data_IF_015252012561
#
_entry.id   IF_015252012561
#
_cell.length_a   1.000
_cell.length_b   1.000
_cell.length_c   1.000
_cell.angle_alpha   90.00
_cell.angle_beta   90.00
_cell.angle_gamma   90.00
#
_symmetry.space_group_name_H-M   'P 1'
#
loop_
_entity.id
_entity.type
_entity.pdbx_description
1 polymer ?
#
# COMPACT_ATOMS: atom_id res chain seq x y z
N UNK A 1 -3.17 -14.26 -36.32
CA UNK A 1 -3.36 -13.80 -34.79
C UNK A 1 -2.75 -11.95 -35.15
N UNK A 2 -4.19 -11.48 -34.76
CA UNK A 2 -4.14 -9.97 -34.69
C UNK A 2 -3.40 -9.38 -33.50
N UNK A 3 -2.11 -8.35 -33.25
CA UNK A 3 -2.03 -7.94 -32.36
C UNK A 3 -2.84 -6.72 -32.06
N UNK A 4 -3.20 -6.22 -30.53
CA UNK A 4 -3.91 -5.70 -29.79
C UNK A 4 -2.80 -4.59 -29.23
N UNK A 5 -3.15 -3.33 -29.22
CA UNK A 5 -2.96 -2.02 -27.49
C UNK A 5 -3.75 -2.66 -26.81
N UNK A 6 -3.07 -3.32 -25.49
CA UNK A 6 -3.96 -3.44 -24.40
C UNK A 6 -4.37 -1.96 -23.65
N UNK A 7 -5.19 -1.65 -22.98
CA UNK A 7 -6.02 -0.54 -22.19
C UNK A 7 -4.98 -0.27 -21.33
N UNK A 8 -5.03 0.68 -20.37
CA UNK A 8 -3.83 1.49 -19.69
C UNK A 8 -4.73 0.42 -18.31
N UNK A 9 -5.53 0.00 -17.39
CA UNK A 9 -5.84 -0.04 -16.59
C UNK A 9 -5.58 -2.07 -16.71
N UNK A 10 -5.81 -2.47 -17.73
CA UNK A 10 -5.08 -3.88 -18.09
C UNK A 10 -3.30 -3.98 -17.85
N UNK A 11 -2.88 -2.98 -18.27
CA UNK A 11 -1.43 -3.54 -18.27
C UNK A 11 -1.13 -2.96 -16.60
N UNK A 12 -1.95 -2.23 -16.56
CA UNK A 12 -1.97 -1.91 -14.62
C UNK A 12 -2.08 -3.24 -13.99
N UNK A 13 -3.32 -3.98 -14.53
CA UNK A 13 -3.25 -5.70 -13.72
C UNK A 13 -2.03 -6.37 -13.61
N UNK A 14 -1.78 -6.68 -15.10
CA UNK A 14 -0.87 -7.09 -15.29
C UNK A 14 0.73 -7.28 -14.78
N UNK A 15 1.04 -5.76 -14.51
CA UNK A 15 2.18 -5.01 -13.99
C UNK A 15 2.02 -5.63 -12.23
N UNK A 16 0.59 -4.72 -11.81
CA UNK A 16 0.27 -5.45 -10.36
C UNK A 16 0.87 -6.86 -10.37
N UNK A 17 0.88 -7.86 -10.80
CA UNK A 17 0.93 -9.17 -11.19
C UNK A 17 2.50 -9.48 -10.71
N UNK A 18 3.23 -8.50 -10.99
CA UNK A 18 4.62 -9.22 -10.63
C UNK A 18 5.35 -8.16 -9.44
N UNK A 19 4.22 -7.56 -8.68
CA UNK A 19 4.55 -6.58 -7.66
C UNK A 19 3.94 -6.96 -6.41
N UNK A 20 3.03 -7.72 -6.66
CA UNK A 20 1.64 -7.48 -5.37
C UNK A 20 1.37 -9.09 -5.90
N UNK A 21 2.20 -10.37 -5.59
CA UNK A 21 2.38 -11.56 -6.59
C UNK A 21 1.74 -12.45 -4.77
N UNK A 22 1.46 -11.86 -3.99
CA UNK A 22 0.45 -12.29 -2.82
C UNK A 22 0.26 -11.74 -1.62
N UNK A 23 -0.73 -12.10 -0.41
CA UNK A 23 -1.15 -11.48 0.53
C UNK A 23 0.07 -10.41 1.66
N UNK A 24 1.10 -11.45 1.47
CA UNK A 24 2.32 -10.77 2.22
C UNK A 24 3.18 -9.97 1.43
N UNK A 25 2.88 -10.26 0.55
CA UNK A 25 3.73 -8.58 -0.34
C UNK A 25 3.25 -7.63 -0.09
N UNK A 26 1.68 -7.28 0.01
CA UNK A 26 1.67 -6.21 0.24
C UNK A 26 1.18 -6.21 1.94
N UNK A 27 1.53 -6.91 2.76
CA UNK A 27 2.17 -6.42 3.85
C UNK A 27 2.99 -5.81 4.38
N UNK A 28 3.84 -6.67 3.76
CA UNK A 28 5.88 -6.20 3.57
C UNK A 28 5.55 -5.02 3.04
N UNK A 29 4.94 -4.46 2.08
CA UNK A 29 5.19 -3.09 1.36
C UNK A 29 4.70 -1.78 2.19
N UNK A 30 3.42 -2.35 2.89
CA UNK A 30 2.94 -1.07 3.51
C UNK A 30 3.98 -1.18 4.65
N UNK A 31 4.17 -2.06 5.56
CA UNK A 31 5.26 -1.95 6.59
C UNK A 31 6.60 -1.25 6.52
N UNK A 32 7.04 -1.87 5.06
CA UNK A 32 8.58 -0.65 4.85
C UNK A 32 8.25 0.54 4.37
N UNK A 33 6.68 1.10 3.66
CA UNK A 33 6.56 2.24 3.95
C UNK A 33 6.30 2.95 5.32
N UNK A 34 5.52 2.27 6.40
CA UNK A 34 5.23 3.15 7.60
C UNK A 34 6.92 3.18 8.37
N UNK A 35 7.81 1.92 7.85
CA UNK A 35 9.07 2.48 8.79
C UNK A 35 10.04 3.55 8.05
N UNK A 36 9.98 3.43 6.54
CA UNK A 36 10.17 4.87 5.82
C UNK A 36 9.50 6.55 6.36
N UNK A 37 8.31 6.18 6.59
CA UNK A 37 8.01 7.32 7.49
C UNK A 37 8.17 7.64 9.06
N UNK A 38 9.03 6.91 9.35
CA UNK A 38 9.88 6.86 10.71
C UNK A 38 8.79 6.70 11.94
N UNK A 39 7.93 5.49 11.40
CA UNK A 39 7.08 5.18 12.65
C UNK A 39 7.90 4.40 13.38
N UNK A 40 7.52 4.20 14.94
CA UNK A 40 7.78 3.23 16.05
C UNK A 40 6.67 2.53 16.71
N UNK A 41 5.87 2.71 16.07
CA UNK A 41 4.75 1.77 16.64
C UNK A 41 4.06 1.29 14.94
N UNK A 42 3.92 0.18 14.71
CA UNK A 42 3.11 -0.47 13.43
C UNK A 42 1.87 -1.35 14.25
N UNK A 43 0.76 -1.64 13.72
CA UNK A 43 -0.21 -2.60 13.70
C UNK A 43 -0.21 -3.35 12.60
N UNK A 44 -0.56 -4.72 12.40
CA UNK A 44 -1.76 -5.43 11.37
C UNK A 44 -2.32 -5.87 11.60
N UNK A 45 -3.60 -6.24 10.92
CA UNK A 45 -4.56 -6.71 11.14
C UNK A 45 -4.78 -7.53 9.82
N UNK A 46 -5.27 -8.91 9.93
CA UNK A 46 -5.38 -9.82 8.77
C UNK A 46 -6.39 -10.98 8.91
N UNK A 47 -7.22 -10.64 7.52
CA UNK A 47 -8.03 -11.38 7.76
C UNK A 47 -8.47 -12.70 7.01
N UNK A 48 -8.93 -13.60 6.78
CA UNK A 48 -8.66 -14.82 5.08
C UNK A 48 -7.45 -14.93 5.06
N UNK A 49 -6.77 -14.90 5.64
CA UNK A 49 -4.67 -15.28 5.17
C UNK A 49 -4.32 -13.68 3.97
N UNK A 50 -5.67 -12.46 4.25
CA UNK A 50 -5.20 -11.41 3.95
C UNK A 50 -5.76 -11.26 2.35
N UNK A 51 -6.71 -11.72 1.99
CA UNK A 51 -7.54 -12.12 0.45
C UNK A 51 -8.52 -11.04 0.86
N UNK A 52 -9.63 -11.07 2.16
CA UNK A 52 -10.75 -10.46 2.52
C UNK A 52 -10.38 -8.77 2.75
N UNK A 53 -9.33 -9.01 3.77
CA UNK A 53 -9.02 -7.87 4.75
C UNK A 53 -7.42 -7.87 5.24
N UNK A 54 -7.00 -6.52 4.87
CA UNK A 54 -5.54 -6.00 5.31
C UNK A 54 -5.73 -5.00 5.93
N UNK A 55 -4.75 -4.56 6.79
CA UNK A 55 -4.89 -2.97 7.63
C UNK A 55 -3.62 -3.04 8.07
N UNK A 56 -3.16 -1.69 7.89
CA UNK A 56 -1.99 -1.48 8.41
C UNK A 56 -1.54 -0.16 8.85
N UNK A 57 -1.64 -0.32 10.22
CA UNK A 57 -1.80 1.22 11.02
C UNK A 57 -0.63 2.01 11.63
N UNK A 58 -0.01 2.62 11.41
CA UNK A 58 1.46 3.42 11.74
C UNK A 58 1.33 4.49 12.29
N UNK A 59 2.28 4.91 13.47
CA UNK A 59 2.46 6.62 13.80
C UNK A 59 3.43 6.93 13.20
N UNK A 60 4.18 7.10 11.88
CA UNK A 60 4.30 7.59 10.88
C UNK A 60 4.14 9.54 10.77
N UNK A 61 4.90 9.94 10.00
CA UNK A 61 5.42 10.97 9.73
C UNK A 61 3.37 11.70 8.99
N UNK A 62 2.86 10.65 8.56
CA UNK A 62 1.71 10.78 7.69
C UNK A 62 2.07 10.91 6.15
N UNK A 63 0.71 11.51 5.28
CA UNK A 63 1.08 11.79 3.81
C UNK A 63 0.53 13.11 3.59
N UNK A 64 0.76 13.99 3.27
CA UNK A 64 -0.05 15.48 2.73
C UNK A 64 -1.07 15.19 2.04
N UNK A 65 -2.20 15.86 2.23
CA UNK A 65 -3.21 15.91 1.48
C UNK A 65 -3.26 15.93 -0.19
N UNK A 66 -2.35 16.83 -0.71
CA UNK A 66 -1.90 17.33 -2.28
C UNK A 66 -1.09 15.75 -2.64
N UNK A 67 -0.42 15.24 -1.67
CA UNK A 67 0.39 14.23 -2.42
C UNK A 67 -0.34 12.96 -2.26
N UNK A 68 -1.32 12.65 -2.04
CA UNK A 68 -2.04 11.22 -1.67
C UNK A 68 -2.28 10.66 -3.13
N UNK A 69 -3.33 11.38 -3.92
CA UNK A 69 -3.47 10.81 -5.53
C UNK A 69 -2.16 10.74 -6.19
N UNK A 70 -0.85 11.37 -5.65
CA UNK A 70 0.64 10.95 -6.68
C UNK A 70 1.15 10.01 -5.99
N UNK A 71 0.72 9.65 -4.76
CA UNK A 71 1.40 8.19 -4.27
C UNK A 71 0.73 7.13 -4.77
N UNK A 72 -0.76 6.88 -5.38
CA UNK A 72 -1.01 6.08 -5.91
C UNK A 72 -0.56 6.12 -7.56
N UNK A 73 0.45 6.93 -8.00
CA UNK A 73 0.59 7.02 -8.94
C UNK A 73 2.00 6.06 -9.42
N UNK A 74 2.19 5.63 -10.50
CA UNK A 74 3.49 4.43 -10.92
C UNK A 74 4.41 5.36 -11.23
N UNK A 75 5.50 4.83 -10.60
CA UNK A 75 6.93 5.80 -10.43
C UNK A 75 6.61 7.03 -10.06
N UNK A 76 5.76 7.24 -8.81
CA UNK A 76 6.22 8.03 -7.93
C UNK A 76 6.33 7.66 -6.48
N UNK A 77 7.50 8.70 -6.21
CA UNK A 77 8.56 8.10 -5.16
C UNK A 77 9.00 9.26 -4.45
N UNK A 78 9.04 9.62 -2.98
CA UNK A 78 9.62 10.14 -2.29
C UNK A 78 11.12 9.93 -2.46
N UNK A 79 11.53 8.90 -2.92
CA UNK A 79 12.64 8.40 -2.47
C UNK A 79 14.15 8.24 -3.29
N UNK A 80 13.52 8.89 -4.62
CA UNK A 80 14.51 9.01 -5.87
C UNK A 80 14.31 9.78 -6.39
N UNK A 81 15.21 11.30 -6.78
CA UNK A 81 14.97 12.42 -7.39
C UNK A 81 16.20 12.23 -8.39
N UNK A 82 17.27 11.25 -8.74
CA UNK A 82 18.27 11.60 -9.61
C UNK A 82 18.99 10.31 -9.84
N UNK A 83 19.70 9.80 -10.78
CA UNK A 83 20.26 8.62 -11.24
C UNK A 83 21.28 8.61 -9.56
N UNK A 84 22.08 9.52 -9.42
CA UNK A 84 22.64 9.32 -8.23
C UNK A 84 22.21 8.96 -6.91
N UNK A 85 20.50 9.31 -6.50
CA UNK A 85 19.93 8.85 -5.81
C UNK A 85 19.98 7.13 -5.80
N UNK A 86 19.79 6.69 -7.18
CA UNK A 86 19.11 5.13 -7.72
C UNK A 86 21.03 4.51 -6.67
N UNK A 87 21.69 5.07 -6.89
CA UNK A 87 23.67 4.05 -6.57
C UNK A 87 23.16 4.12 -4.72
N UNK A 88 22.78 5.10 -4.14
CA UNK A 88 22.56 5.60 -2.87
C UNK A 88 21.74 4.90 -1.98
N UNK A 89 20.83 4.18 -2.55
CA UNK A 89 19.84 3.75 -2.14
C UNK A 89 19.79 2.62 -1.10
N UNK A 90 19.68 3.35 0.34
CA UNK A 90 19.27 2.63 1.49
C UNK A 90 17.98 2.28 1.70
N UNK A 91 17.13 2.60 1.18
CA UNK A 91 15.92 2.43 1.76
C UNK A 91 14.58 1.10 1.27
N UNK A 92 14.00 0.75 1.58
CA UNK A 92 13.62 -0.65 1.29
C UNK A 92 12.49 -0.72 -0.01
N UNK A 93 11.99 0.56 -0.24
CA UNK A 93 10.72 0.48 -1.12
C UNK A 93 11.10 1.68 -2.64
N UNK A 94 11.93 1.79 -2.73
CA UNK A 94 12.58 2.76 -3.85
C UNK A 94 11.49 2.67 -5.69
N UNK A 95 11.00 1.83 -6.07
CA UNK A 95 10.44 1.94 -6.83
C UNK A 95 9.18 2.60 -7.77
N UNK A 96 8.25 3.11 -6.59
CA UNK A 96 7.40 3.78 -6.33
C UNK A 96 6.13 2.79 -7.26
N UNK A 97 6.14 1.88 -7.01
CA UNK A 97 4.81 1.25 -8.31
C UNK A 97 3.91 0.07 -6.66
N UNK A 98 4.48 0.05 -5.61
CA UNK A 98 3.77 -0.37 -5.00
C UNK A 98 2.61 -0.33 -4.40
N UNK A 99 1.75 0.92 -3.87
CA UNK A 99 0.77 1.83 -3.85
C UNK A 99 -0.27 1.39 -5.22
N UNK A 100 0.31 2.14 -6.51
CA UNK A 100 0.07 1.60 -7.41
C UNK A 100 -1.16 0.51 -7.76
N UNK A 101 -0.20 -0.83 -7.51
CA UNK A 101 0.02 -2.14 -8.01
C UNK A 101 -1.49 -2.55 -7.11
N UNK A 102 -0.92 -1.95 -5.65
CA UNK A 102 -1.94 -2.68 -4.30
C UNK A 102 -3.53 -2.41 -4.89
N UNK A 103 -3.53 -0.80 -5.07
CA UNK A 103 -4.64 -0.08 -5.22
C UNK A 103 -5.54 -1.34 -6.98
N UNK A 104 -4.58 -1.17 -8.29
CA UNK A 104 -5.00 -1.99 -9.41
C UNK A 104 -5.81 -3.10 -8.95
N UNK A 105 -5.74 -3.81 -8.23
CA UNK A 105 -5.73 -5.69 -7.76
C UNK A 105 -6.64 -5.41 -6.55
N UNK A 106 -7.53 -4.88 -5.82
CA UNK A 106 -7.97 -3.97 -4.73
C UNK A 106 -8.83 -2.93 -4.08
N UNK A 107 -9.25 -3.13 -3.23
CA UNK A 107 -10.01 -1.73 -2.91
C UNK A 107 -9.43 -1.18 -1.98
N UNK A 108 -9.00 0.09 -1.68
CA UNK A 108 -7.78 0.60 -0.97
C UNK A 108 -8.55 1.82 0.08
N UNK A 109 -8.58 1.95 1.15
CA UNK A 109 -9.11 3.03 2.06
C UNK A 109 -7.56 3.53 2.69
N UNK A 110 -7.25 4.47 2.33
CA UNK A 110 -6.54 5.38 2.78
C UNK A 110 -6.79 6.31 3.77
N UNK A 111 -6.32 6.28 4.99
CA UNK A 111 -6.54 7.32 6.18
C UNK A 111 -5.10 7.94 6.42
N UNK A 112 -4.67 9.46 6.93
CA UNK A 112 -3.62 9.87 7.30
C UNK A 112 -3.80 11.23 7.76
N UNK A 113 -2.88 11.34 8.28
CA UNK A 113 -2.58 13.17 8.68
C UNK A 113 -1.36 13.47 9.40
N UNK A 114 -0.63 13.99 9.18
CA UNK A 114 0.58 14.91 9.29
C UNK A 114 -0.07 15.49 10.28
N UNK A 115 1.85 15.99 11.15
CA UNK A 115 1.58 17.07 12.30
C UNK A 115 0.64 18.23 12.31
N UNK A 116 1.22 18.70 11.23
CA UNK A 116 1.08 19.87 10.70
C UNK A 116 -0.44 20.37 10.45
N UNK A 117 -1.08 19.35 9.99
CA UNK A 117 -2.63 19.43 9.77
C UNK A 117 -3.70 19.20 11.06
N UNK A 118 -4.80 19.86 10.59
CA UNK A 118 -5.90 20.37 11.69
C UNK A 118 -6.35 19.22 11.75
N UNK A 119 -6.81 18.37 10.33
CA UNK A 119 -7.16 17.21 10.04
C UNK A 119 -6.60 16.17 9.31
N UNK A 120 -7.20 14.92 9.55
CA UNK A 120 -7.12 14.31 8.74
C UNK A 120 -7.87 13.87 7.37
N UNK A 121 -7.28 12.93 6.68
CA UNK A 121 -7.84 12.72 5.13
C UNK A 121 -8.13 11.20 4.83
N UNK A 122 -9.45 11.19 4.80
CA UNK A 122 -9.48 9.35 3.98
C UNK A 122 -9.34 9.89 2.74
N UNK A 123 -9.05 9.07 1.27
CA UNK A 123 -9.42 8.92 0.37
C UNK A 123 -9.20 7.00 0.10
N UNK A 124 -10.03 7.20 -0.64
CA UNK A 124 -10.72 5.67 -1.33
C UNK A 124 -10.21 5.74 -2.84
N UNK A 125 -9.63 4.33 -3.51
CA UNK A 125 -9.14 3.96 -4.42
C UNK A 125 -9.79 2.61 -4.99
N UNK A 126 -11.02 2.07 -5.64
CA UNK A 126 -11.20 0.65 -6.36
C UNK A 126 -10.52 0.27 -7.38
N UNK A 127 -9.90 -0.57 -7.70
CA UNK A 127 -9.44 -1.17 -9.00
C UNK A 127 -8.35 -0.43 -9.64
N UNK A 128 -7.84 0.95 -8.84
CA UNK A 128 -7.24 1.41 -9.43
C UNK A 128 -8.33 3.31 -10.01
N UNK A 129 -8.81 3.14 -9.71
CA UNK A 129 -10.13 3.92 -10.19
C UNK A 129 -10.10 4.56 -8.40
N UNK A 130 -9.53 6.34 -8.75
CA UNK A 130 -9.76 7.26 -7.62
C UNK A 130 -11.58 7.07 -7.17
N UNK A 131 -11.28 7.60 -5.78
CA UNK A 131 -13.38 7.75 -5.45
C UNK A 131 -12.83 9.01 -4.43
N UNK A 132 -13.18 8.96 -3.40
CA UNK A 132 -13.99 10.05 -2.45
C UNK A 132 -12.40 10.50 -1.94
N UNK A 133 -12.60 11.70 -1.48
CA UNK A 133 -11.12 12.50 -0.79
C UNK A 133 -12.26 13.34 0.09
N UNK A 134 -12.58 12.90 1.39
CA UNK A 134 -12.89 13.68 2.62
C UNK A 134 -11.62 13.84 3.93
N UNK A 135 -12.17 15.03 4.38
CA UNK A 135 -11.68 15.24 5.64
C UNK A 135 -12.38 14.84 6.95
N UNK A 136 -11.46 14.03 7.75
CA UNK A 136 -11.94 13.50 9.09
C UNK A 136 -10.66 13.58 10.08
N UNK A 137 -11.81 13.44 11.50
CA UNK A 137 -11.24 13.05 12.87
C UNK A 137 -10.22 11.92 12.34
N UNK A 138 -8.66 12.15 12.44
CA UNK A 138 -7.76 11.18 12.39
C UNK A 138 -6.81 11.43 13.49
N UNK A 139 -6.14 10.38 14.17
CA UNK A 139 -4.58 10.47 14.47
C UNK A 139 -3.34 10.50 13.58
N UNK A 140 -2.21 11.15 13.98
CA UNK A 140 -1.13 11.49 13.56
C UNK A 140 -0.58 10.25 12.64
N UNK A 141 -0.04 10.05 11.30
CA UNK A 141 0.53 8.75 11.05
C UNK A 141 -0.32 8.46 9.84
N UNK A 142 -0.39 7.13 9.55
CA UNK A 142 -1.09 5.80 8.27
C UNK A 142 -1.90 5.31 8.44
N UNK A 143 -3.06 5.07 7.91
CA UNK A 143 -3.86 3.69 7.90
C UNK A 143 -4.06 3.20 6.53
N UNK A 144 -3.79 2.44 6.06
CA UNK A 144 -4.25 1.56 5.35
C UNK A 144 -4.84 0.48 5.13
N UNK A 145 -6.10 0.32 4.45
CA UNK A 145 -7.49 -0.85 4.45
C UNK A 145 -6.99 -1.25 3.42
N UNK A 146 -6.66 -2.60 3.03
CA UNK A 146 -6.90 -3.38 1.60
C UNK A 146 -8.02 -4.40 2.07
N UNK A 147 -8.93 -3.88 0.94
CA UNK A 147 -9.91 -5.16 1.45
C UNK A 147 -10.10 -6.12 -0.22
N UNK A 148 -10.64 -7.05 -0.50
CA UNK A 148 -10.85 -7.85 -1.74
C UNK A 148 -9.97 -8.28 -2.49
N UNK A 149 -8.62 -8.37 -2.00
CA UNK A 149 -7.27 -8.49 -2.87
C UNK A 149 -8.12 -9.30 -4.28
N UNK A 150 -7.15 -9.06 -5.04
CA UNK A 150 -7.22 -9.57 -6.41
C UNK A 150 -8.71 -10.14 -6.55
N UNK A 151 -9.79 -9.19 -6.32
CA UNK A 151 -11.24 -9.23 -6.14
C UNK A 151 -11.54 -9.01 -8.01
N UNK A 152 -10.84 -8.44 -8.74
CA UNK A 152 -11.25 -8.19 -10.52
C UNK A 152 -10.29 -8.95 -11.26
N UNK A 153 -9.53 -10.10 -10.30
CA UNK A 153 -8.09 -11.00 -11.52
C UNK A 153 -8.89 -12.59 -10.30
N UNK A 154 -9.45 -12.71 -11.58
CA UNK A 154 -10.66 -14.22 -10.71
C UNK A 154 -9.65 -15.55 -10.65
N UNK A 155 -8.90 -15.49 -11.92
CA UNK A 155 -7.82 -16.53 -11.85
C UNK A 155 -6.91 -16.65 -10.37
N UNK A 156 -6.21 -15.75 -10.16
CA UNK A 156 -5.25 -15.52 -9.34
C UNK A 156 -5.76 -15.52 -8.08
N UNK A 157 -6.84 -14.96 -7.75
CA UNK A 157 -7.73 -15.25 -6.41
C UNK A 157 -8.00 -17.08 -6.43
N UNK A 158 -8.46 -17.65 -7.32
CA UNK A 158 -8.54 -18.97 -6.95
C UNK A 158 -7.84 -20.03 -7.13
N UNK A 159 -6.50 -19.59 -7.00
CA UNK A 159 -5.16 -20.24 -6.76
C UNK A 159 -4.80 -19.81 -5.58
N UNK A 160 -5.12 -18.85 -5.00
CA UNK A 160 -4.66 -18.23 -3.55
C UNK A 160 -5.70 -19.11 -1.98
N UNK A 161 -6.94 -19.01 -2.61
CA UNK A 161 -8.10 -19.97 -1.86
C UNK A 161 -7.69 -21.34 -1.03
N UNK A 162 -7.34 -21.47 -2.22
CA UNK A 162 -6.35 -23.11 -2.00
C UNK A 162 -5.44 -23.37 -0.62
N UNK A 163 -4.69 -22.27 -0.33
CA UNK A 163 -3.74 -22.45 0.88
C UNK A 163 -4.30 -21.82 1.69
N UNK A 164 -5.16 -20.81 2.11
CA UNK A 164 -5.82 -19.79 3.39
C UNK A 164 -7.14 -20.25 4.35
N UNK A 165 -7.01 -21.05 5.31
CA UNK A 165 -8.07 -21.57 5.79
C UNK A 165 -8.07 -20.25 6.89
N UNK A 166 -8.82 -19.04 7.22
CA UNK A 166 -9.74 -18.56 7.97
C UNK A 166 -9.12 -18.68 9.37
N UNK A 167 -7.83 -17.52 9.43
CA UNK A 167 -7.12 -17.46 10.34
C UNK A 167 -6.91 -15.71 10.79
N UNK A 168 -7.58 -15.41 11.58
CA UNK A 168 -7.15 -13.98 11.84
C UNK A 168 -5.57 -13.48 12.56
N UNK A 169 -4.87 -12.68 12.19
CA UNK A 169 -3.66 -12.52 12.94
C UNK A 169 -3.91 -11.29 13.43
N UNK A 170 -3.15 -10.71 14.62
CA UNK A 170 -2.97 -9.54 15.17
C UNK A 170 -1.60 -9.18 14.98
N UNK A 171 -0.45 -8.69 14.66
CA UNK A 171 0.62 -8.49 14.91
C UNK A 171 0.77 -6.82 15.69
N UNK A 172 0.87 -6.57 17.02
CA UNK A 172 1.58 -5.15 16.81
C UNK A 172 2.74 -5.06 17.31
N UNK A 173 3.77 -4.45 16.36
CA UNK A 173 5.04 -4.84 16.79
C UNK A 173 5.60 -2.98 17.07
N UNK A 174 6.39 -3.19 18.45
CA UNK A 174 6.77 -1.66 18.44
C UNK A 174 8.19 -1.30 18.48
N UNK A 175 8.87 -1.21 17.80
CA UNK A 175 10.34 -0.57 17.01
C UNK A 175 10.75 -0.05 17.80
N UNK A 176 11.30 -0.53 19.25
CA UNK A 176 12.28 0.26 20.39
C UNK A 176 13.73 -0.77 19.89
N UNK A 177 14.52 0.22 18.90
CA UNK A 177 15.76 -0.24 18.54
C UNK A 177 16.62 0.39 17.54
N UNK A 178 17.31 1.36 18.04
CA UNK A 178 18.08 2.25 17.63
C UNK A 178 19.22 1.48 16.40
N UNK A 179 18.87 1.21 14.95
CA UNK A 179 19.55 0.67 14.18
C UNK A 179 20.95 1.41 14.14
N UNK A 180 21.84 1.15 15.05
CA UNK A 180 23.33 1.73 14.84
C UNK A 180 24.06 1.27 13.50
N UNK A 181 24.07 2.20 12.83
CA UNK A 181 24.96 2.12 11.74
C UNK A 181 26.10 0.86 11.02
#
# INVERSE_FOLDING_TARGET
MSITLLDQNTINKIAAGEVVERPSSVVKELVENAIDAGATAITVEIKEGGISFIRVTDNGSGINKDEIEIAFKRHATSKIKSIEDLMAVSSLGFRGEALASIAAVSQVELITKTADSLSGVRYTIDGGVPGEVAEIGAPEGTTFIVRNLFYNTPVRRKFLKTDYRGRIYWFACGISGTFAS
#
